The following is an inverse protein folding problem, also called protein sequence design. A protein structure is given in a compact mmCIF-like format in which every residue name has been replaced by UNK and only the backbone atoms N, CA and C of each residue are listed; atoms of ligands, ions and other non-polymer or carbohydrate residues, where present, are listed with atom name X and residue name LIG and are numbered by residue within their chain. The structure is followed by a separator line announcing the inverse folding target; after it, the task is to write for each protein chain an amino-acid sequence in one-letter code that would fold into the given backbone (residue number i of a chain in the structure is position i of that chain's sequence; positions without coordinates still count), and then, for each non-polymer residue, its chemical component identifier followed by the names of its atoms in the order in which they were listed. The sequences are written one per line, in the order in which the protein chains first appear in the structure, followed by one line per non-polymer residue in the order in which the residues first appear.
data_IF_773775375829
#
_entry.id   IF_773775375829
#
_cell.length_a   1.000
_cell.length_b   1.000
_cell.length_c   1.000
_cell.angle_alpha   90.00
_cell.angle_beta   90.00
_cell.angle_gamma   90.00
#
_symmetry.space_group_name_H-M   'P 1'
#
loop_
_entity.id
_entity.type
_entity.pdbx_description
1 polymer ?
#
# COMPACT_ATOMS: atom_id res chain seq x y z
N UNK A 1 4.66 -9.99 -14.32
CA UNK A 1 3.22 -10.38 -13.66
C UNK A 1 2.06 -10.73 -15.11
N UNK A 2 1.62 -11.43 -15.13
CA UNK A 2 0.52 -11.65 -15.78
C UNK A 2 -0.90 -10.87 -15.82
N UNK A 3 -1.45 -10.80 -17.02
CA UNK A 3 -2.67 -9.86 -16.78
C UNK A 3 -3.37 -10.27 -15.73
N UNK A 4 -3.64 -11.73 -16.17
CA UNK A 4 -4.81 -12.12 -15.05
C UNK A 4 -4.21 -12.39 -13.27
N UNK A 5 -2.64 -12.54 -13.36
CA UNK A 5 -3.04 -12.10 -11.69
C UNK A 5 -2.99 -10.48 -11.13
N UNK A 6 -2.57 -9.71 -11.62
CA UNK A 6 -3.06 -8.18 -11.48
C UNK A 6 -4.88 -8.25 -11.48
N UNK A 7 -5.21 -8.89 -12.01
CA UNK A 7 -6.96 -8.45 -12.30
C UNK A 7 -7.23 -9.08 -11.20
N UNK A 8 -6.84 -10.17 -10.80
CA UNK A 8 -7.42 -10.89 -9.34
C UNK A 8 -6.95 -10.17 -8.15
N UNK A 9 -5.92 -9.47 -8.25
CA UNK A 9 -5.29 -8.41 -6.77
C UNK A 9 -6.29 -7.26 -7.08
N UNK A 10 -6.49 -6.39 -8.38
CA UNK A 10 -7.25 -5.49 -8.57
C UNK A 10 -8.62 -6.06 -7.57
N UNK A 11 -9.13 -7.26 -8.37
CA UNK A 11 -10.74 -7.48 -7.42
C UNK A 11 -10.91 -7.72 -5.92
N UNK A 12 -9.46 -8.21 -5.27
CA UNK A 12 -9.53 -8.49 -4.11
C UNK A 12 -8.92 -7.44 -3.23
N UNK A 13 -8.54 -6.48 -3.58
CA UNK A 13 -8.06 -5.51 -3.52
C UNK A 13 -9.33 -4.20 -3.12
N UNK A 14 -10.36 -4.29 -4.15
CA UNK A 14 -11.62 -4.10 -4.14
C UNK A 14 -12.67 -4.55 -3.11
N UNK A 15 -12.86 -5.43 -2.93
CA UNK A 15 -13.27 -6.42 -2.08
C UNK A 15 -13.09 -6.02 -0.79
N UNK A 16 -11.70 -6.04 -0.19
CA UNK A 16 -11.36 -5.10 1.19
C UNK A 16 -11.61 -3.98 1.03
N UNK A 17 -11.51 -3.55 0.35
CA UNK A 17 -11.80 -1.47 0.76
C UNK A 17 -13.33 -1.37 0.70
N UNK A 18 -14.23 -2.20 -0.27
CA UNK A 18 -15.36 -2.36 0.12
C UNK A 18 -16.13 -2.72 1.14
N UNK A 19 -15.75 -3.64 1.66
CA UNK A 19 -16.23 -4.32 2.94
C UNK A 19 -15.64 -3.52 4.25
N UNK A 20 -14.76 -2.60 4.00
CA UNK A 20 -14.52 -1.67 5.52
C UNK A 20 -14.87 -0.85 5.00
N UNK A 21 -15.63 -0.36 3.67
CA UNK A 21 -16.21 1.53 3.69
C UNK A 21 -17.31 2.04 4.65
N UNK A 22 -16.40 2.72 5.41
CA UNK A 22 -17.06 3.66 6.78
C UNK A 22 -19.18 3.55 6.10
N UNK A 23 -20.12 3.42 6.90
CA UNK A 23 -21.19 3.69 6.71
C UNK A 23 -21.25 5.18 5.86
N UNK A 24 -22.36 5.28 5.40
CA UNK A 24 -22.68 6.41 4.53
C UNK A 24 -22.63 7.74 5.06
N UNK A 25 -22.50 8.02 6.58
CA UNK A 25 -22.40 9.44 6.97
C UNK A 25 -21.53 10.21 6.67
N UNK A 26 -21.22 11.60 6.47
CA UNK A 26 -20.15 11.90 5.81
C UNK A 26 -19.04 12.54 6.69
N UNK A 27 -18.22 11.25 7.07
CA UNK A 27 -17.19 11.02 7.87
C UNK A 27 -16.08 12.07 6.74
N UNK A 28 -14.74 13.08 7.90
CA UNK A 28 -14.35 13.46 7.02
C UNK A 28 -13.04 12.34 6.79
N UNK A 29 -12.95 11.28 6.60
CA UNK A 29 -11.78 10.39 6.44
C UNK A 29 -12.28 10.07 5.21
N UNK A 30 -10.98 9.88 4.06
CA UNK A 30 -11.02 9.46 2.82
C UNK A 30 -11.42 7.80 2.87
N UNK A 31 -11.74 7.28 2.14
CA UNK A 31 -12.19 5.71 2.39
C UNK A 31 -10.56 4.92 2.56
N UNK A 32 -10.55 3.73 3.10
CA UNK A 32 -9.21 3.21 3.45
C UNK A 32 -9.08 2.69 1.77
N UNK A 33 -7.11 3.30 1.58
CA UNK A 33 -6.71 2.22 -0.01
C UNK A 33 -6.04 1.55 0.62
N UNK A 34 -6.41 0.22 -0.04
CA UNK A 34 -5.02 -0.89 0.51
C UNK A 34 -3.94 -1.03 -0.51
N UNK A 35 -2.60 -1.20 -0.67
CA UNK A 35 -1.44 -1.30 -0.73
C UNK A 35 -1.35 -2.64 -1.89
N UNK A 36 -1.54 -2.34 -3.50
CA UNK A 36 -1.55 -4.09 -4.05
C UNK A 36 -0.42 -4.48 -3.67
N UNK A 37 0.60 -3.99 -3.10
CA UNK A 37 2.20 -4.58 -3.02
C UNK A 37 2.09 -5.51 -1.74
N UNK A 38 1.55 -4.79 -1.09
CA UNK A 38 1.49 -5.50 0.92
C UNK A 38 0.37 -6.41 0.42
N UNK A 39 -0.65 -6.99 -0.41
CA UNK A 39 -1.60 -7.27 -0.24
C UNK A 39 -1.53 -8.24 -1.50
N UNK A 40 -0.30 -8.32 -2.64
CA UNK A 40 0.00 -9.62 -3.69
C UNK A 40 1.29 -10.29 -2.17
N UNK A 41 2.27 -9.65 -1.38
CA UNK A 41 3.05 -10.25 -0.65
C UNK A 41 2.42 -10.90 0.40
N UNK A 42 1.07 -10.23 0.86
CA UNK A 42 -0.04 -10.95 1.87
C UNK A 42 -0.01 -12.48 1.34
N UNK A 43 -0.79 -12.34 0.42
CA UNK A 43 -1.39 -13.76 -0.73
C UNK A 43 -0.35 -14.61 -1.30
N UNK A 44 0.82 -14.18 -1.31
CA UNK A 44 2.03 -15.07 -1.76
C UNK A 44 2.08 -16.26 -0.67
N UNK A 45 2.73 -15.37 0.74
CA UNK A 45 3.18 -16.00 1.96
C UNK A 45 1.77 -17.09 2.39
N UNK A 46 0.75 -16.57 2.03
CA UNK A 46 -0.52 -17.52 2.87
C UNK A 46 -1.01 -18.92 1.90
N UNK A 47 -0.51 -18.39 0.64
CA UNK A 47 -0.83 -19.28 -0.81
C UNK A 47 -0.11 -20.73 -0.86
N UNK A 48 1.11 -20.41 -0.52
CA UNK A 48 1.69 -21.76 -0.26
C UNK A 48 1.69 -22.49 0.82
N UNK A 49 1.11 -22.16 1.66
CA UNK A 49 0.72 -22.78 3.02
C UNK A 49 -0.36 -23.23 2.57
N UNK A 50 -1.59 -22.91 2.33
CA UNK A 50 -2.80 -22.71 1.76
C UNK A 50 -2.55 -24.61 0.90
N UNK A 51 -1.82 -24.07 -0.10
CA UNK A 51 -1.72 -25.46 -1.33
C UNK A 51 -1.70 -26.61 -0.65
N UNK A 52 -0.64 -26.60 0.79
CA UNK A 52 0.07 -27.57 1.50
C UNK A 52 -1.37 -28.61 2.35
N UNK A 53 -2.12 -27.34 2.96
CA UNK A 53 -3.06 -27.28 3.97
C UNK A 53 -4.69 -27.68 3.55
N UNK A 54 -4.38 -27.56 2.53
CA UNK A 54 -6.10 -27.77 2.47
C UNK A 54 -6.16 -28.46 0.95
N UNK A 55 -6.95 -29.82 0.75
CA UNK A 55 -6.88 -30.66 0.10
C UNK A 55 -8.18 -29.87 -0.85
N UNK A 56 -7.41 -30.78 -2.10
CA UNK A 56 -8.13 -30.27 -3.82
C UNK A 56 -9.42 -30.43 -3.54
N UNK A 57 -10.31 -31.07 -3.12
CA UNK A 57 -11.83 -31.48 -2.90
C UNK A 57 -12.58 -30.48 -2.28
N UNK A 58 -11.87 -29.57 -1.39
CA UNK A 58 -12.12 -28.39 -0.89
C UNK A 58 -12.16 -27.44 -1.85
N UNK A 59 -11.73 -26.81 -2.75
CA UNK A 59 -11.52 -25.86 -4.05
C UNK A 59 -13.14 -26.19 -5.27
N UNK A 60 -13.27 -27.47 -5.02
CA UNK A 60 -14.46 -27.92 -5.87
C UNK A 60 -15.73 -27.21 -5.40
N UNK A 61 -15.98 -26.80 -4.38
CA UNK A 61 -17.05 -26.01 -4.02
C UNK A 61 -17.17 -24.49 -4.78
N UNK A 62 -15.65 -23.79 -4.86
CA UNK A 62 -15.70 -22.58 -5.10
C UNK A 62 -15.69 -22.34 -6.94
N UNK A 63 -15.21 -23.97 -7.23
CA UNK A 63 -15.05 -24.15 -8.82
C UNK A 63 -16.47 -24.18 -9.38
N UNK A 64 -17.79 -24.56 -8.81
CA UNK A 64 -19.19 -24.80 -8.72
C UNK A 64 -19.80 -23.94 -8.23
N UNK A 65 -19.64 -22.63 -7.69
CA UNK A 65 -20.44 -21.70 -6.85
C UNK A 65 -21.05 -20.58 -7.93
N UNK A 66 -22.17 -20.14 -7.99
CA UNK A 66 -22.67 -19.49 -8.62
C UNK A 66 -21.88 -17.92 -7.94
N UNK A 67 -21.14 -17.30 -9.19
CA UNK A 67 -20.74 -15.71 -9.00
C UNK A 67 -21.45 -15.28 -7.63
N UNK A 68 -22.38 -14.87 -7.74
CA UNK A 68 -23.06 -14.11 -6.71
C UNK A 68 -22.50 -14.62 -5.40
N UNK A 69 -22.43 -16.15 -5.35
CA UNK A 69 -22.46 -16.54 -3.78
C UNK A 69 -20.90 -16.69 -3.86
N UNK A 70 -20.15 -16.47 -4.63
CA UNK A 70 -18.92 -15.93 -4.47
C UNK A 70 -18.86 -15.18 -4.20
N UNK A 71 -19.10 -14.09 -4.98
CA UNK A 71 -18.64 -11.72 -4.63
C UNK A 71 -19.03 -12.32 -2.32
N UNK A 72 -20.24 -12.67 -2.31
CA UNK A 72 -20.97 -12.81 -1.35
C UNK A 72 -19.69 -13.23 0.22
N UNK A 73 -19.13 -14.49 -0.31
CA UNK A 73 -18.35 -15.36 0.48
C UNK A 73 -16.99 -14.06 0.48
N UNK A 74 -16.72 -13.89 -0.53
CA UNK A 74 -15.70 -12.74 -0.50
C UNK A 74 -15.41 -11.80 0.11
N UNK A 75 -16.97 -11.22 0.26
CA UNK A 75 -17.42 -9.56 0.98
C UNK A 75 -16.69 -10.36 2.75
N UNK A 76 -17.78 -11.77 2.52
CA UNK A 76 -17.50 -12.23 4.07
C UNK A 76 -16.62 -12.33 4.57
N UNK A 77 -15.36 -13.01 3.52
CA UNK A 77 -14.05 -12.82 4.14
C UNK A 77 -13.47 -11.84 4.38
N UNK A 78 -13.59 -10.98 3.34
CA UNK A 78 -12.68 -9.46 3.94
C UNK A 78 -13.35 -9.01 4.52
N UNK A 79 -13.94 -8.93 5.10
CA UNK A 79 -14.33 -8.33 6.38
C UNK A 79 -13.48 -8.58 7.40
N UNK A 80 -13.07 -9.90 7.82
CA UNK A 80 -12.04 -10.26 8.35
C UNK A 80 -10.67 -10.03 8.54
N UNK A 81 -10.35 -9.43 7.27
CA UNK A 81 -8.81 -9.01 7.10
C UNK A 81 -8.63 -7.77 8.21
N UNK A 82 -7.59 -7.57 8.68
CA UNK A 82 -7.34 -6.68 9.03
C UNK A 82 -6.37 -5.55 8.33
N UNK A 83 -6.97 -4.24 8.11
CA UNK A 83 -6.50 -3.44 6.86
C UNK A 83 -5.24 -2.65 7.71
N UNK A 84 -4.67 -2.79 8.37
CA UNK A 84 -3.43 -2.25 9.17
C UNK A 84 -2.42 -2.35 8.01
N UNK A 85 -1.86 -3.99 8.05
CA UNK A 85 -0.55 -4.53 7.51
C UNK A 85 -1.00 -4.04 5.80
N UNK A 86 -2.17 -3.63 5.50
CA UNK A 86 -2.14 -3.40 3.92
C UNK A 86 -2.67 -2.09 3.79
N UNK A 87 -2.42 -1.11 4.63
CA UNK A 87 -3.09 -0.01 4.21
C UNK A 87 -1.52 1.13 3.60
N UNK A 88 -2.37 1.65 2.36
CA UNK A 88 -1.10 2.58 1.59
C UNK A 88 -0.64 3.50 2.60
N UNK A 89 0.55 3.58 2.81
CA UNK A 89 1.26 4.80 3.77
C UNK A 89 1.35 6.08 2.82
N UNK A 90 1.10 6.26 3.17
CA UNK A 90 0.65 7.90 2.66
C UNK A 90 2.18 8.72 2.77
N UNK A 91 3.24 9.04 1.99
CA UNK A 91 3.50 9.63 2.33
C UNK A 91 3.72 11.04 3.27
N UNK A 92 4.24 11.53 3.88
CA UNK A 92 3.90 13.00 3.98
C UNK A 92 4.71 13.89 3.19
N UNK A 93 3.91 14.94 2.91
CA UNK A 93 4.24 16.11 1.63
C UNK A 93 6.15 16.23 1.83
N UNK A 94 7.04 16.32 1.22
CA UNK A 94 8.01 16.36 1.29
C UNK A 94 8.28 17.72 1.59
N UNK A 95 8.52 17.60 3.04
CA UNK A 95 8.94 19.26 3.76
C UNK A 95 9.90 19.72 2.55
N UNK A 96 9.63 20.79 2.00
CA UNK A 96 10.63 21.50 1.23
C UNK A 96 11.54 22.03 2.57
N UNK A 97 12.62 21.60 2.29
CA UNK A 97 13.81 21.95 3.14
C UNK A 97 14.06 23.47 3.24
N UNK A 98 14.32 24.34 3.63
CA UNK A 98 14.35 25.65 3.54
C UNK A 98 15.42 25.75 2.98
N UNK A 99 15.82 26.83 2.05
CA UNK A 99 16.99 26.88 1.69
C UNK A 99 18.38 27.81 1.83
N UNK A 100 18.01 27.08 3.28
CA UNK A 100 18.90 27.67 4.38
C UNK A 100 20.12 27.60 4.99
N UNK A 101 20.67 27.02 3.41
CA UNK A 101 22.30 27.34 3.28
C UNK A 101 22.79 28.60 3.39
N UNK A 102 22.58 29.53 3.83
CA UNK A 102 22.93 30.39 3.83
C UNK A 102 23.12 31.47 5.12
N UNK A 103 22.69 30.57 5.92
CA UNK A 103 22.84 31.71 7.78
C UNK A 103 24.32 31.12 8.50
N UNK A 104 24.74 30.23 7.88
CA UNK A 104 25.81 29.89 8.30
C UNK A 104 25.64 29.20 9.76
N UNK A 105 24.73 29.30 10.36
CA UNK A 105 23.77 28.51 11.82
C UNK A 105 24.11 27.07 11.53
N UNK A 106 23.62 26.67 10.32
CA UNK A 106 23.29 24.74 10.17
C UNK A 106 24.62 24.37 9.95
N UNK A 107 25.43 24.19 10.71
CA UNK A 107 26.77 23.17 10.42
C UNK A 107 26.75 21.91 9.36
N UNK A 108 25.84 21.63 9.40
CA UNK A 108 25.38 20.22 8.72
C UNK A 108 24.92 20.28 7.17
N UNK A 109 24.96 21.24 6.48
CA UNK A 109 24.46 21.31 5.34
C UNK A 109 25.60 21.05 4.54
N UNK A 110 25.49 19.93 3.48
CA UNK A 110 25.96 19.61 2.63
C UNK A 110 26.56 20.82 1.26
N UNK A 111 27.18 21.54 1.60
CA UNK A 111 27.86 22.58 0.40
C UNK A 111 28.47 22.02 -0.30
N UNK A 112 28.31 22.27 -1.90
CA UNK A 112 28.72 21.94 -2.86
C UNK A 112 30.35 22.73 -2.80
N UNK A 113 31.47 21.53 -2.99
CA UNK A 113 33.14 22.39 -3.09
C UNK A 113 33.00 23.56 -3.78
N UNK A 114 32.60 23.56 -4.80
CA UNK A 114 32.01 24.88 -6.03
C UNK A 114 32.17 26.19 -5.14
N UNK A 115 31.27 26.00 -3.93
CA UNK A 115 30.19 27.39 -3.50
C UNK A 115 31.43 27.48 -2.05
N UNK A 116 32.19 26.51 -1.86
CA UNK A 116 33.09 26.84 -0.52
C UNK A 116 34.50 27.51 -1.04
N UNK A 117 34.76 26.92 -2.73
CA UNK A 117 35.81 27.34 -3.22
C UNK A 117 35.49 29.45 -3.63
N UNK A 118 34.52 29.32 -3.84
CA UNK A 118 33.58 31.11 -4.39
C UNK A 118 33.70 31.65 -3.01
N UNK A 119 33.41 31.18 -2.23
CA UNK A 119 33.88 31.93 -1.02
C UNK A 119 34.98 32.18 -0.48
N UNK A 120 36.01 31.49 -0.73
CA UNK A 120 37.23 31.64 -0.23
C UNK A 120 37.78 32.78 -0.82
N UNK A 121 37.65 32.54 -2.58
CA UNK A 121 37.54 34.02 -3.55
C UNK A 121 37.53 34.77 -3.04
N UNK A 122 36.66 34.92 -2.35
CA UNK A 122 35.33 36.33 -2.07
C UNK A 122 35.53 37.18 -0.85
N UNK A 123 36.76 36.18 -0.30
CA UNK A 123 37.17 36.85 1.21
C UNK A 123 38.28 37.80 0.50
N UNK A 124 38.10 39.10 1.60
CA UNK A 124 39.68 40.17 1.25
C UNK A 124 40.32 39.71 1.31
#
# INVERSE_FOLDING_TARGET
MSLLAYNMLALISRYVEQAHQPPLEPSSKPPPEVSMFHLALSITASYQGMLIAVPPEHWTAWRQADPAAVAERLLHLARQVDLKPLATSKRKPKQVKPKAYVDGKTARAHVATARVLARERARP
#
